data_IF_235142416898
#
_entry.id   IF_235142416898
#
_cell.length_a   1.000
_cell.length_b   1.000
_cell.length_c   1.000
_cell.angle_alpha   90.00
_cell.angle_beta   90.00
_cell.angle_gamma   90.00
#
_symmetry.space_group_name_H-M   'P 1'
#
loop_
_entity.id
_entity.type
_entity.pdbx_description
1 polymer ?
#
# COMPACT_ATOMS: atom_id res chain seq x y z
N UNK A 1 -8.38 -0.83 2.26
CA UNK A 1 -7.78 -2.08 3.00
C UNK A 1 -8.98 -3.69 3.50
N UNK A 2 -10.14 -2.44 3.11
CA UNK A 2 -11.09 -3.99 3.69
C UNK A 2 -10.93 -5.32 3.07
N UNK A 3 -10.33 -5.34 2.07
CA UNK A 3 -10.84 -6.61 1.11
C UNK A 3 -9.63 -7.47 1.94
N UNK A 4 -8.91 -7.40 2.03
CA UNK A 4 -7.26 -8.12 2.40
C UNK A 4 -7.88 -8.73 4.23
N UNK A 5 -8.59 -8.32 5.18
CA UNK A 5 -9.38 -8.54 6.19
C UNK A 5 -10.29 -9.40 5.87
N UNK A 6 -10.85 -9.50 4.77
CA UNK A 6 -12.22 -10.52 4.57
C UNK A 6 -11.61 -11.69 4.16
N UNK A 7 -10.77 -11.94 3.39
CA UNK A 7 -10.04 -13.15 2.68
C UNK A 7 -9.80 -13.28 3.95
N UNK A 8 -8.88 -13.76 5.38
CA UNK A 8 -8.40 -13.92 6.47
C UNK A 8 -9.63 -14.06 7.27
N UNK A 9 -10.46 -13.36 7.45
CA UNK A 9 -11.63 -14.09 8.36
C UNK A 9 -12.69 -15.09 7.21
N UNK A 10 -12.59 -15.15 6.32
CA UNK A 10 -13.37 -16.31 5.65
C UNK A 10 -12.63 -17.30 6.00
N UNK A 11 -11.44 -17.41 5.85
CA UNK A 11 -10.44 -18.90 5.54
C UNK A 11 -10.53 -19.42 7.21
N UNK A 12 -10.30 -18.36 8.09
CA UNK A 12 -10.68 -18.88 9.34
C UNK A 12 -12.27 -19.22 9.90
N UNK A 13 -12.69 -19.38 9.25
CA UNK A 13 -14.71 -19.84 8.95
C UNK A 13 -14.36 -21.17 9.06
N UNK A 14 -13.11 -21.56 8.01
CA UNK A 14 -13.02 -22.96 7.39
C UNK A 14 -12.74 -23.98 8.36
N UNK A 15 -11.36 -23.27 8.66
CA UNK A 15 -10.34 -23.70 10.05
C UNK A 15 -11.26 -23.98 10.75
N UNK A 16 -11.95 -23.15 11.91
CA UNK A 16 -12.53 -23.49 12.70
C UNK A 16 -13.93 -24.32 12.23
N UNK A 17 -14.35 -24.61 11.40
CA UNK A 17 -15.22 -25.91 10.84
C UNK A 17 -14.40 -27.41 11.04
N UNK A 18 -13.09 -27.38 10.70
CA UNK A 18 -12.83 -28.36 10.25
C UNK A 18 -11.73 -28.74 11.97
N UNK A 19 -11.65 -28.01 12.81
CA UNK A 19 -11.39 -28.07 13.84
C UNK A 19 -12.57 -28.77 15.09
N UNK A 20 -13.73 -27.95 14.82
CA UNK A 20 -14.99 -28.85 15.08
C UNK A 20 -15.63 -29.93 15.00
N UNK A 21 -14.58 -30.98 13.70
CA UNK A 21 -14.80 -31.97 12.86
C UNK A 21 -13.40 -33.20 13.70
N UNK A 22 -12.62 -32.09 14.76
CA UNK A 22 -11.60 -33.44 14.73
C UNK A 22 -12.05 -33.65 16.19
N UNK A 23 -12.21 -34.43 17.02
CA UNK A 23 -11.64 -34.75 18.35
C UNK A 23 -11.01 -34.21 19.19
N UNK A 24 -10.06 -34.24 19.20
CA UNK A 24 -8.77 -33.68 19.44
C UNK A 24 -8.89 -32.48 20.04
N UNK A 25 -9.28 -31.50 19.19
CA UNK A 25 -8.92 -29.81 18.81
C UNK A 25 -10.16 -29.27 20.16
N UNK A 26 -9.56 -29.89 21.01
CA UNK A 26 -10.00 -29.00 22.26
C UNK A 26 -8.91 -27.92 22.61
N UNK A 27 -9.58 -26.65 23.19
CA UNK A 27 -8.58 -25.71 24.01
C UNK A 27 -8.30 -26.24 25.89
N UNK A 28 -6.98 -26.28 26.24
CA UNK A 28 -6.54 -26.19 27.16
C UNK A 28 -7.50 -26.22 28.31
N UNK A 29 -8.67 -25.62 28.52
CA UNK A 29 -9.85 -25.39 28.94
C UNK A 29 -10.96 -26.40 28.86
N UNK A 30 -10.94 -26.59 27.90
CA UNK A 30 -12.40 -27.54 27.40
C UNK A 30 -13.61 -26.59 26.79
N UNK A 31 -13.02 -25.29 26.68
CA UNK A 31 -14.12 -24.79 26.15
C UNK A 31 -13.26 -24.76 24.62
N UNK A 32 -15.34 -24.45 23.63
CA UNK A 32 -15.20 -24.54 22.49
C UNK A 32 -14.52 -23.32 21.63
N UNK A 33 -13.56 -23.74 20.92
CA UNK A 33 -12.80 -22.72 20.02
C UNK A 33 -14.10 -21.96 18.99
N UNK A 34 -14.16 -20.52 19.11
CA UNK A 34 -15.01 -19.53 18.37
C UNK A 34 -14.33 -18.94 17.45
N UNK A 35 -14.83 -18.24 16.48
CA UNK A 35 -14.79 -17.81 15.08
C UNK A 35 -13.68 -16.31 15.48
N UNK A 36 -14.43 -15.84 16.99
CA UNK A 36 -13.85 -14.26 17.38
C UNK A 36 -11.94 -14.84 17.99
N UNK A 37 -12.40 -15.91 18.40
CA UNK A 37 -11.10 -16.51 19.39
C UNK A 37 -9.79 -16.62 18.11
N UNK A 38 -10.15 -16.99 17.02
CA UNK A 38 -9.41 -17.68 15.64
C UNK A 38 -9.04 -16.39 15.35
N UNK A 39 -9.42 -15.10 15.51
CA UNK A 39 -9.74 -14.30 14.83
C UNK A 39 -8.97 -12.93 15.91
N UNK A 40 -9.10 -13.41 16.90
CA UNK A 40 -8.04 -12.04 17.88
C UNK A 40 -9.24 -10.53 18.14
N UNK A 41 -10.88 -11.27 18.02
CA UNK A 41 -11.38 -10.15 18.26
C UNK A 41 -12.15 -10.66 19.55
N UNK A 42 -13.24 -9.35 20.26
CA UNK A 42 -14.17 -9.46 21.55
C UNK A 42 -13.21 -9.53 22.36
N UNK A 43 -13.09 -10.47 23.22
CA UNK A 43 -12.68 -10.12 24.76
C UNK A 43 -11.08 -10.99 24.53
N UNK A 44 -10.81 -11.01 23.31
CA UNK A 44 -9.58 -11.48 22.74
C UNK A 44 -8.57 -10.74 22.00
N UNK A 45 -8.50 -9.12 22.48
CA UNK A 45 -8.46 -7.72 21.50
C UNK A 45 -7.00 -7.97 21.66
N UNK A 46 -6.50 -7.84 23.23
CA UNK A 46 -5.13 -7.71 23.35
C UNK A 46 -4.33 -8.68 23.24
N UNK A 47 -2.96 -8.82 23.16
CA UNK A 47 -2.41 -9.73 23.01
C UNK A 47 -2.08 -10.56 24.75
N UNK A 48 -2.77 -10.09 25.54
CA UNK A 48 -2.40 -10.31 27.26
C UNK A 48 -3.91 -11.81 27.38
N UNK A 49 -4.81 -10.87 26.25
CA UNK A 49 -5.89 -12.08 26.46
C UNK A 49 -5.57 -12.88 25.57
N UNK A 50 -5.37 -13.11 24.31
CA UNK A 50 -4.64 -14.45 23.34
C UNK A 50 -4.03 -15.50 24.24
N UNK A 51 -3.00 -14.68 25.46
CA UNK A 51 -2.38 -16.14 26.43
C UNK A 51 -2.71 -17.22 26.45
N UNK A 52 -4.59 -17.51 26.60
CA UNK A 52 -4.85 -19.00 26.47
C UNK A 52 -4.89 -19.79 25.09
N UNK A 53 -3.99 -20.95 25.80
CA UNK A 53 -3.20 -21.43 24.98
C UNK A 53 -4.21 -22.86 23.68
N UNK A 54 -4.59 -21.80 22.89
CA UNK A 54 -4.71 -22.60 21.47
C UNK A 54 -3.89 -24.00 21.89
N UNK A 55 -4.83 -24.94 21.56
CA UNK A 55 -3.51 -26.23 21.33
C UNK A 55 -2.75 -26.62 20.20
N UNK A 56 -1.36 -26.63 20.09
CA UNK A 56 -0.24 -26.76 19.02
C UNK A 56 -1.02 -27.41 17.63
N UNK A 57 -2.20 -28.11 17.27
CA UNK A 57 -2.85 -28.42 16.63
C UNK A 57 -3.69 -27.43 15.98
N UNK A 58 -4.45 -26.84 17.26
CA UNK A 58 -5.26 -25.67 16.69
C UNK A 58 -4.19 -24.29 15.34
N UNK A 59 -3.33 -24.09 16.40
CA UNK A 59 -1.68 -23.69 15.39
C UNK A 59 -1.51 -23.25 14.46
N UNK A 60 -1.38 -24.65 14.56
CA UNK A 60 -0.58 -25.46 13.32
C UNK A 60 -1.87 -24.79 11.83
N UNK A 61 -3.36 -25.38 12.03
CA UNK A 61 -4.19 -25.10 11.19
C UNK A 61 -4.25 -23.74 10.47
N UNK A 62 -4.45 -23.20 11.75
CA UNK A 62 -4.47 -21.16 11.82
C UNK A 62 -2.95 -21.23 10.66
N UNK A 63 -2.05 -21.33 10.74
CA UNK A 63 -1.22 -21.09 10.61
C UNK A 63 -1.12 -21.62 8.64
N UNK A 64 -1.76 -22.72 8.96
CA UNK A 64 -1.20 -23.54 6.91
C UNK A 64 -2.74 -22.30 6.60
N UNK A 65 -3.56 -22.17 7.07
CA UNK A 65 -4.93 -21.62 6.41
C UNK A 65 -4.65 -20.05 6.22
N UNK A 66 -3.72 -19.63 7.35
CA UNK A 66 -3.25 -18.08 6.53
C UNK A 66 -2.40 -17.82 5.80
N UNK A 67 -1.17 -18.89 5.68
CA UNK A 67 -0.28 -19.27 4.31
C UNK A 67 -1.18 -19.25 3.07
N UNK A 68 -1.98 -20.61 2.75
CA UNK A 68 -2.87 -20.58 1.84
C UNK A 68 -3.37 -19.54 1.40
N UNK A 69 -4.57 -18.60 2.47
CA UNK A 69 -5.21 -17.87 1.85
C UNK A 69 -4.32 -16.34 1.37
N UNK A 70 -3.04 -16.23 1.86
CA UNK A 70 -2.05 -15.29 1.80
C UNK A 70 -2.14 -15.08 0.10
N UNK A 71 -1.55 -16.57 -0.26
CA UNK A 71 -1.37 -16.93 -1.68
C UNK A 71 -2.61 -16.69 -2.54
N UNK A 72 -3.87 -16.76 -2.15
CA UNK A 72 -4.98 -16.61 -2.67
C UNK A 72 -5.81 -14.74 -2.53
N UNK A 73 -4.57 -14.16 -1.96
CA UNK A 73 -5.23 -13.13 -1.67
C UNK A 73 -5.00 -12.07 -3.12
N UNK A 74 -5.60 -11.55 -3.77
CA UNK A 74 -5.33 -11.14 -5.31
C UNK A 74 -4.27 -10.21 -5.50
N UNK A 75 -3.34 -10.06 -5.89
CA UNK A 75 -1.99 -8.78 -5.85
C UNK A 75 -3.00 -7.66 -6.87
N UNK A 76 -2.81 -6.45 -6.55
CA UNK A 76 -3.42 -5.35 -7.21
C UNK A 76 -3.20 -5.50 -8.45
N UNK A 77 -4.12 -5.99 -9.54
CA UNK A 77 -3.59 -6.00 -10.91
C UNK A 77 -2.80 -4.59 -11.26
N UNK A 78 -1.57 -5.02 -11.41
CA UNK A 78 -0.82 -3.45 -12.45
C UNK A 78 -1.66 -3.19 -13.51
N UNK A 79 -2.57 -2.33 -13.31
CA UNK A 79 -3.43 -2.06 -15.21
C UNK A 79 -2.59 -1.13 -15.78
N UNK A 80 -1.88 -0.15 -15.30
CA UNK A 80 -1.47 0.90 -15.88
C UNK A 80 0.44 0.77 -15.86
N UNK A 81 1.37 0.57 -16.36
CA UNK A 81 2.77 0.83 -16.62
C UNK A 81 2.63 2.20 -16.49
N UNK A 82 4.17 2.57 -15.20
CA UNK A 82 4.43 3.49 -14.58
C UNK A 82 4.90 4.56 -15.42
N UNK A 83 5.40 4.06 -16.70
CA UNK A 83 5.73 4.72 -17.72
C UNK A 83 4.87 5.45 -18.29
N UNK A 84 3.30 5.29 -18.21
CA UNK A 84 2.23 6.11 -18.60
C UNK A 84 1.50 6.98 -17.73
N UNK A 85 2.31 7.20 -16.60
CA UNK A 85 1.63 8.30 -15.52
C UNK A 85 2.04 9.49 -16.21
N UNK A 86 1.77 9.92 -16.75
CA UNK A 86 1.41 12.09 -16.88
C UNK A 86 0.28 12.47 -15.93
N UNK A 87 1.16 13.86 -15.56
CA UNK A 87 0.77 14.74 -14.45
C UNK A 87 -0.61 15.31 -15.36
N UNK A 88 -1.52 15.21 -14.87
CA UNK A 88 -3.02 16.21 -15.21
C UNK A 88 -2.24 17.60 -15.63
N UNK A 89 -3.78 18.14 -16.61
CA UNK A 89 -3.32 19.57 -16.85
C UNK A 89 -3.45 20.20 -14.88
N UNK A 90 -4.21 20.46 -14.47
CA UNK A 90 -4.60 20.84 -13.29
C UNK A 90 -3.97 20.07 -11.58
N UNK A 91 -3.25 18.98 -12.11
CA UNK A 91 -2.99 18.50 -10.99
C UNK A 91 -1.80 18.86 -10.56
N UNK A 92 -1.39 18.70 -8.94
CA UNK A 92 -0.48 19.12 -8.11
C UNK A 92 0.40 18.47 -8.41
N UNK A 93 1.77 18.98 -8.78
CA UNK A 93 3.12 18.32 -8.72
C UNK A 93 3.61 17.10 -8.16
N UNK A 94 3.33 17.48 -6.82
CA UNK A 94 3.72 16.69 -5.21
C UNK A 94 2.70 15.42 -5.81
N UNK A 95 1.36 15.61 -6.07
CA UNK A 95 0.37 14.74 -6.07
C UNK A 95 0.41 13.71 -7.66
N UNK A 96 1.16 14.23 -8.52
CA UNK A 96 1.63 13.57 -9.38
C UNK A 96 2.65 12.50 -9.12
N UNK A 97 3.67 13.13 -8.61
CA UNK A 97 5.18 12.22 -8.12
C UNK A 97 4.88 11.27 -7.51
N UNK A 98 3.60 11.59 -6.16
CA UNK A 98 2.98 10.76 -5.27
C UNK A 98 2.09 9.03 -6.38
N UNK A 99 1.53 9.62 -7.19
CA UNK A 99 1.19 8.50 -8.05
C UNK A 99 1.83 7.23 -8.84
N UNK A 100 3.48 8.52 -9.33
CA UNK A 100 4.04 7.55 -9.76
C UNK A 100 4.62 6.32 -8.74
N UNK A 101 5.15 7.45 -7.79
CA UNK A 101 5.66 6.31 -6.99
C UNK A 101 5.12 5.16 -6.13
N UNK A 102 4.22 5.28 -6.60
CA UNK A 102 3.28 4.16 -6.05
C UNK A 102 3.18 2.91 -6.93
N UNK A 103 3.66 3.66 -8.47
CA UNK A 103 3.33 2.94 -9.55
C UNK A 103 4.77 2.12 -9.69
N UNK A 104 5.64 3.04 -9.68
CA UNK A 104 7.10 1.99 -9.88
C UNK A 104 7.39 1.50 -8.54
N UNK A 105 7.01 1.38 -7.36
CA UNK A 105 7.69 0.70 -6.52
C UNK A 105 6.36 -0.66 -6.47
N UNK A 106 5.22 -0.84 -7.06
CA UNK A 106 4.51 -2.04 -7.41
C UNK A 106 4.93 -2.76 -8.50
N UNK A 107 5.89 -2.32 -9.04
CA UNK A 107 6.67 -2.66 -10.68
C UNK A 107 7.56 -3.18 -10.85
N UNK A 108 8.71 -2.08 -9.77
CA UNK A 108 10.29 -2.05 -9.94
C UNK A 108 10.51 -2.78 -8.40
N UNK A 109 11.51 -3.77 -8.29
CA UNK A 109 11.82 -4.31 -6.81
C UNK A 109 12.90 -3.63 -6.53
N UNK A 110 14.15 -3.22 -7.08
CA UNK A 110 15.03 -2.70 -6.72
C UNK A 110 14.89 -0.56 -5.93
N UNK A 111 15.40 -0.94 -4.92
CA UNK A 111 14.67 0.42 -4.37
C UNK A 111 15.52 2.34 -5.12
N UNK A 112 16.85 1.52 -5.53
CA UNK A 112 17.76 2.53 -6.35
C UNK A 112 17.26 2.95 -7.47
N UNK A 113 17.14 1.85 -8.46
CA UNK A 113 16.27 1.89 -9.45
C UNK A 113 15.13 2.59 -9.78
N UNK A 114 13.94 2.12 -8.64
CA UNK A 114 12.70 2.94 -8.14
C UNK A 114 13.04 4.37 -8.22
N UNK A 115 14.07 5.10 -7.62
CA UNK A 115 14.75 6.45 -7.30
C UNK A 115 14.94 6.61 -8.41
N UNK A 116 15.69 6.47 -9.34
CA UNK A 116 15.82 7.06 -10.78
C UNK A 116 14.89 7.13 -11.47
N UNK A 117 13.72 5.72 -11.78
CA UNK A 117 12.87 5.66 -12.53
C UNK A 117 11.88 6.91 -11.82
N UNK A 118 11.17 7.36 -10.95
CA UNK A 118 10.43 8.01 -10.30
C UNK A 118 11.25 9.55 -10.61
N UNK A 119 12.62 10.06 -10.75
CA UNK A 119 13.10 11.60 -11.11
C UNK A 119 12.94 11.63 -12.61
N UNK A 120 13.41 10.67 -13.30
CA UNK A 120 13.52 10.19 -14.65
C UNK A 120 11.93 11.02 -15.33
N UNK A 121 10.86 9.82 -14.89
CA UNK A 121 9.52 9.80 -15.17
C UNK A 121 9.45 11.35 -14.72
N UNK A 122 9.72 11.84 -13.56
CA UNK A 122 8.80 13.01 -13.25
C UNK A 122 9.05 13.96 -14.04
N UNK A 123 10.32 13.90 -14.56
CA UNK A 123 11.21 15.19 -15.57
C UNK A 123 10.69 15.23 -16.71
N UNK A 124 10.27 13.70 -17.53
CA UNK A 124 9.77 13.08 -18.70
C UNK A 124 8.02 13.58 -18.75
N UNK A 125 7.24 13.49 -17.88
CA UNK A 125 5.88 13.37 -17.98
C UNK A 125 5.03 14.11 -16.83
N UNK A 126 6.03 14.90 -16.49
CA UNK A 126 5.20 16.50 -15.94
C UNK A 126 4.29 17.18 -16.93
N UNK A 127 3.26 18.40 -16.69
CA UNK A 127 2.30 18.87 -17.54
C UNK A 127 3.01 20.07 -18.38
N UNK A 128 3.28 20.75 -18.98
CA UNK A 128 3.62 21.80 -19.61
C UNK A 128 4.30 23.11 -18.76
N UNK A 129 3.31 23.56 -17.55
CA UNK A 129 3.88 24.45 -16.76
C UNK A 129 5.12 23.82 -15.88
N UNK A 130 5.23 22.88 -15.28
CA UNK A 130 6.29 21.83 -14.50
C UNK A 130 7.25 21.34 -15.75
N UNK A 131 7.15 20.93 -16.41
CA UNK A 131 7.88 20.77 -17.81
C UNK A 131 9.22 22.04 -17.86
N UNK A 132 8.64 23.10 -17.98
CA UNK A 132 9.51 24.52 -18.32
C UNK A 132 9.77 24.94 -16.98
N UNK A 133 9.36 25.15 -15.77
CA UNK A 133 9.72 24.88 -14.69
C UNK A 133 11.03 24.02 -14.49
N UNK A 134 10.80 22.67 -14.59
CA UNK A 134 12.31 21.46 -14.64
C UNK A 134 13.47 22.38 -15.44
N UNK A 135 12.87 22.66 -17.04
CA UNK A 135 13.97 23.05 -17.49
C UNK A 135 14.54 24.32 -17.42
N UNK A 136 14.04 24.85 -16.54
CA UNK A 136 14.77 26.09 -15.84
C UNK A 136 15.61 25.73 -14.89
N UNK A 137 15.89 24.54 -14.40
CA UNK A 137 16.84 24.16 -13.38
C UNK A 137 18.48 23.85 -13.69
N UNK A 138 19.34 23.72 -13.02
CA UNK A 138 20.64 23.05 -13.89
C UNK A 138 20.89 22.23 -14.29
N UNK A 139 21.27 21.96 -15.13
CA UNK A 139 21.32 20.52 -16.11
C UNK A 139 22.47 19.83 -15.54
N UNK A 140 23.26 20.34 -14.91
CA UNK A 140 24.92 19.71 -14.29
C UNK A 140 24.82 20.08 -12.83
N UNK A 141 24.72 19.70 -11.86
CA UNK A 141 24.67 18.18 -11.82
C UNK A 141 22.15 17.96 -12.32
N UNK A 142 22.13 16.98 -12.69
CA UNK A 142 20.81 16.94 -12.92
C UNK A 142 19.61 17.40 -11.78
N UNK A 143 18.75 17.85 -12.07
CA UNK A 143 17.84 18.02 -10.64
C UNK A 143 17.56 17.46 -10.11
N UNK A 144 17.69 16.83 -8.49
CA UNK A 144 16.84 16.28 -7.46
C UNK A 144 15.18 15.95 -7.76
N UNK A 145 14.59 15.22 -7.56
CA UNK A 145 13.45 15.12 -7.46
C UNK A 145 12.91 15.80 -6.42
N UNK A 146 13.09 16.52 -5.49
CA UNK A 146 12.97 17.26 -4.10
C UNK A 146 13.31 18.99 -4.75
N UNK A 147 13.92 19.29 -5.63
CA UNK A 147 14.33 19.95 -6.22
C UNK A 147 13.02 20.59 -7.46
N UNK A 148 12.75 19.28 -7.69
CA UNK A 148 11.68 19.43 -9.12
C UNK A 148 10.48 19.70 -8.30
N UNK A 149 10.11 19.08 -7.15
CA UNK A 149 8.70 19.45 -6.59
C UNK A 149 8.74 21.32 -5.90
N UNK A 150 9.84 21.22 -5.34
CA UNK A 150 10.03 22.53 -4.83
C UNK A 150 9.58 23.78 -5.41
N UNK A 151 10.74 23.85 -6.61
CA UNK A 151 10.04 24.28 -8.49
C UNK A 151 9.14 23.93 -8.35
N UNK A 152 8.66 23.44 -8.84
CA UNK A 152 6.56 23.80 -9.44
C UNK A 152 5.55 23.86 -8.38
N UNK A 153 5.87 23.37 -6.93
CA UNK A 153 5.28 24.10 -5.83
C UNK A 153 5.48 25.63 -6.13
N UNK A 154 6.39 26.56 -5.81
CA UNK A 154 6.45 27.66 -5.62
C UNK A 154 6.13 28.63 -6.97
N UNK A 155 6.18 28.18 -8.16
CA UNK A 155 5.92 28.69 -9.33
C UNK A 155 4.85 29.00 -9.72
N UNK A 156 3.87 27.87 -9.07
CA UNK A 156 2.33 27.89 -9.41
C UNK A 156 1.83 28.76 -8.13
N UNK A 157 2.28 29.13 -6.95
CA UNK A 157 1.95 30.03 -5.98
C UNK A 157 2.11 31.72 -6.91
N UNK A 158 3.42 32.02 -7.32
CA UNK A 158 3.21 32.72 -7.84
C UNK A 158 2.38 33.17 -9.16
N UNK A 159 2.00 32.49 -9.86
CA UNK A 159 1.29 32.92 -10.86
C UNK A 159 -0.21 32.84 -10.65
N UNK A 160 -0.46 31.87 -9.49
CA UNK A 160 -2.18 32.46 -9.16
C UNK A 160 -2.32 33.71 -8.49
N UNK A 161 -1.13 33.96 -7.93
CA UNK A 161 -1.01 35.41 -6.88
C UNK A 161 -1.11 36.69 -8.24
N UNK A 162 -0.52 36.28 -9.14
CA UNK A 162 -0.12 37.46 -10.58
C UNK A 162 -1.78 37.75 -11.02
N UNK A 163 -2.58 36.50 -10.69
CA UNK A 163 -4.15 36.12 -11.63
C UNK A 163 -4.66 37.21 -10.75
N UNK A 164 -4.92 36.66 -9.16
CA UNK A 164 -5.50 37.69 -8.09
C UNK A 164 -5.65 38.87 -7.99
N UNK A 165 -4.50 39.46 -8.89
CA UNK A 165 -4.11 41.30 -8.48
C UNK A 165 -4.57 41.85 -10.28
N UNK A 166 -5.16 41.18 -10.92
CA UNK A 166 -6.19 41.65 -12.46
C UNK A 166 -7.41 41.23 -12.19
N UNK A 167 -8.04 41.48 -11.23
CA UNK A 167 -9.42 40.89 -11.19
C UNK A 167 -10.45 42.12 -10.29
#
# INVERSE_FOLDING_TARGET
>A
MTYRKDYGKKALKTVLQEIQQTPDAQDSDDSDITHDRLCGEGDLSSANEQIWLLSKSVLDKICNAAEKTFYQIPSPKIKTSYVNIKQFPSENFLQFVDRLRSQVERQVQDPEVQAELIKEMAQKNGNGTCRRIILSLPLDPSPSLAQMIEACTKKVELSVHLKGIQD
#
